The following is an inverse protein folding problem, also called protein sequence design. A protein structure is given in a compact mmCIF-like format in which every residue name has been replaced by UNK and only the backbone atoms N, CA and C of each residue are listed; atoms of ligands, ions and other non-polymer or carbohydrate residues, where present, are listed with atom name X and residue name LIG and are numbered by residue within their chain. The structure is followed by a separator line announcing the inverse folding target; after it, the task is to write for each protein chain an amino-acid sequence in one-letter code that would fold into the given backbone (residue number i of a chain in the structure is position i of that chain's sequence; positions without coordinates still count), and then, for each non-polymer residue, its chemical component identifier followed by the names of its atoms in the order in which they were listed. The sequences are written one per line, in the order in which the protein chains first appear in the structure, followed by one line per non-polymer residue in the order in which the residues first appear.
data_IF_572738965570
#
_entry.id   IF_572738965570
#
_cell.length_a   1.000
_cell.length_b   1.000
_cell.length_c   1.000
_cell.angle_alpha   90.00
_cell.angle_beta   90.00
_cell.angle_gamma   90.00
#
_symmetry.space_group_name_H-M   'P 1'
#
loop_
_entity.id
_entity.type
_entity.pdbx_description
1 polymer ?
#
# COMPACT_ATOMS: atom_id res chain seq x y z
N UNK A 1 13.69 10.95 16.10
CA UNK A 1 13.47 10.77 14.78
C UNK A 1 14.30 11.42 13.64
N UNK A 2 15.14 10.48 13.44
CA UNK A 2 16.28 10.56 12.33
C UNK A 2 15.96 10.41 10.74
N UNK A 3 15.91 11.41 9.68
CA UNK A 3 15.85 11.22 9.08
C UNK A 3 17.34 10.54 8.03
N UNK A 4 17.10 9.81 6.94
CA UNK A 4 18.27 9.15 6.30
C UNK A 4 17.75 9.58 4.38
N UNK A 5 18.64 9.44 4.18
CA UNK A 5 18.79 9.56 2.37
C UNK A 5 19.20 8.94 1.64
N UNK A 6 18.67 9.46 0.34
CA UNK A 6 19.26 8.56 -1.07
C UNK A 6 19.76 9.85 -1.92
N UNK A 7 20.70 9.65 -1.59
CA UNK A 7 21.69 10.81 -3.04
C UNK A 7 21.96 10.51 -3.73
N UNK A 8 21.40 11.54 -4.94
CA UNK A 8 21.35 10.99 -6.79
C UNK A 8 22.66 12.14 -6.91
N UNK A 9 23.04 11.89 -8.38
CA UNK A 9 24.20 12.28 -8.59
C UNK A 9 24.23 13.78 -9.10
N UNK A 10 24.87 14.60 -9.10
CA UNK A 10 24.79 15.99 -10.14
C UNK A 10 24.64 15.68 -11.69
N UNK A 11 23.51 17.29 -11.89
CA UNK A 11 23.85 17.13 -13.58
C UNK A 11 24.93 16.87 -14.04
N UNK A 12 25.81 17.12 -13.46
CA UNK A 12 27.21 17.49 -14.11
C UNK A 12 27.79 15.75 -14.58
N UNK A 13 27.77 14.83 -13.78
CA UNK A 13 27.55 13.41 -14.10
C UNK A 13 26.48 12.99 -14.79
N UNK A 14 25.42 13.34 -15.03
CA UNK A 14 24.26 12.60 -15.51
C UNK A 14 23.49 13.64 -16.72
N UNK A 15 24.32 13.95 -17.97
CA UNK A 15 23.76 15.51 -18.55
C UNK A 15 22.31 14.69 -19.24
N UNK A 16 22.42 13.01 -19.33
CA UNK A 16 21.13 12.49 -20.21
C UNK A 16 19.93 12.86 -18.72
N UNK A 17 19.93 12.87 -17.80
CA UNK A 17 18.46 13.07 -17.15
C UNK A 17 17.77 13.65 -17.64
N UNK A 18 17.21 14.20 -18.17
CA UNK A 18 16.19 14.52 -19.18
C UNK A 18 15.45 13.89 -19.88
N UNK A 19 16.00 12.91 -20.44
CA UNK A 19 15.66 11.33 -21.20
C UNK A 19 15.33 10.28 -19.93
N UNK A 20 15.66 10.36 -19.16
CA UNK A 20 15.21 9.13 -17.98
C UNK A 20 16.45 8.66 -17.39
N UNK A 21 16.25 8.30 -16.23
CA UNK A 21 17.02 7.84 -15.22
C UNK A 21 16.73 6.49 -14.97
N UNK A 22 17.48 5.28 -15.60
CA UNK A 22 17.32 4.07 -14.98
C UNK A 22 18.18 4.11 -13.20
N UNK A 23 17.01 3.64 -12.32
CA UNK A 23 17.91 3.15 -11.07
C UNK A 23 18.18 1.63 -10.69
N UNK A 24 19.45 1.71 -10.77
CA UNK A 24 19.30 0.15 -10.08
C UNK A 24 19.35 0.05 -8.80
N UNK A 25 18.12 -0.48 -8.21
CA UNK A 25 18.17 -0.75 -6.51
C UNK A 25 18.64 -1.08 -5.84
N UNK A 26 19.52 -2.34 -6.33
CA UNK A 26 20.49 -2.68 -5.71
C UNK A 26 21.81 -1.80 -4.82
N UNK A 27 22.48 -0.43 -6.80
CA UNK A 27 23.51 0.25 -6.23
C UNK A 27 23.39 1.83 -5.90
N UNK A 28 21.69 2.13 -6.52
CA UNK A 28 21.78 3.66 -6.46
C UNK A 28 20.20 4.14 -4.83
N UNK A 29 20.12 2.55 -4.61
CA UNK A 29 18.94 3.06 -3.45
C UNK A 29 19.37 3.02 -2.36
N UNK A 30 20.71 2.95 -1.87
CA UNK A 30 21.07 2.50 -0.61
C UNK A 30 21.31 4.04 0.40
N UNK A 31 20.62 3.88 1.19
CA UNK A 31 20.49 5.28 2.01
C UNK A 31 21.99 5.59 3.12
N UNK A 32 21.66 6.95 3.31
CA UNK A 32 22.84 7.44 4.28
C UNK A 32 22.37 8.30 5.15
N UNK A 33 22.13 7.19 6.11
CA UNK A 33 22.01 7.80 8.08
C UNK A 33 23.16 8.79 8.53
N UNK A 34 24.31 8.57 8.70
CA UNK A 34 25.36 9.11 9.41
C UNK A 34 26.67 9.15 8.51
N UNK A 35 27.81 9.64 8.96
CA UNK A 35 28.91 9.60 8.84
C UNK A 35 29.70 8.76 10.00
N UNK A 36 29.09 8.58 10.95
CA UNK A 36 29.53 7.74 11.82
C UNK A 36 29.89 6.45 11.30
N UNK A 37 31.24 6.09 11.12
CA UNK A 37 31.42 4.28 10.70
C UNK A 37 31.16 3.55 12.09
N UNK A 38 31.03 3.64 12.95
CA UNK A 38 30.71 2.96 14.43
C UNK A 38 29.22 2.67 14.56
N UNK A 39 28.61 3.92 13.56
CA UNK A 39 26.89 3.98 14.07
C UNK A 39 26.16 2.57 13.99
N UNK A 40 25.18 1.91 15.21
CA UNK A 40 24.86 0.81 14.67
C UNK A 40 23.25 1.29 14.64
N UNK A 41 22.84 1.13 14.21
CA UNK A 41 20.93 1.29 13.51
C UNK A 41 20.07 0.45 14.57
N UNK A 42 20.49 -0.58 15.09
CA UNK A 42 19.55 -1.37 15.50
C UNK A 42 19.56 -0.67 17.33
N UNK A 43 21.40 -0.91 17.63
CA UNK A 43 21.15 -0.45 19.13
C UNK A 43 20.49 1.32 19.31
N UNK A 44 20.89 1.86 18.24
CA UNK A 44 19.96 3.65 18.41
C UNK A 44 18.53 2.99 18.35
N UNK A 45 17.67 1.92 18.01
CA UNK A 45 16.32 1.75 17.98
C UNK A 45 16.24 1.02 19.08
N UNK A 46 16.96 0.45 19.63
CA UNK A 46 16.77 -0.46 21.16
C UNK A 46 17.09 0.77 21.90
N UNK A 47 17.90 1.82 22.25
CA UNK A 47 18.08 2.78 22.78
C UNK A 47 16.57 3.35 22.68
N UNK A 48 16.27 3.42 21.65
CA UNK A 48 14.68 4.88 21.45
C UNK A 48 13.79 3.98 22.29
N UNK A 49 13.30 2.57 21.80
CA UNK A 49 12.46 1.65 22.18
C UNK A 49 12.42 1.09 24.07
N UNK A 50 13.81 1.56 24.57
CA UNK A 50 14.25 0.66 25.87
C UNK A 50 14.12 -0.63 25.90
N UNK A 51 14.23 -1.49 24.55
CA UNK A 51 14.31 -2.80 24.72
C UNK A 51 14.85 -3.08 23.86
N UNK A 52 15.28 -5.00 23.99
CA UNK A 52 16.31 -5.47 23.01
C UNK A 52 15.45 -5.85 21.69
N UNK A 53 16.03 -5.95 20.86
CA UNK A 53 15.16 -6.13 19.45
C UNK A 53 15.90 -7.54 19.25
N UNK A 54 14.80 -8.73 18.91
CA UNK A 54 14.98 -10.03 18.80
C UNK A 54 14.68 -10.28 17.52
N UNK A 55 14.04 -9.18 16.70
CA UNK A 55 14.31 -9.81 15.57
C UNK A 55 13.02 -8.25 14.64
N UNK A 56 13.66 -7.93 13.26
CA UNK A 56 13.66 -7.36 12.88
C UNK A 56 13.07 -7.06 11.35
N UNK A 57 12.19 -6.01 10.70
CA UNK A 57 12.03 -5.41 9.10
C UNK A 57 12.02 -4.27 9.00
N UNK A 58 13.18 -3.76 8.43
CA UNK A 58 12.96 -2.53 7.96
C UNK A 58 13.06 -2.18 6.88
N UNK A 59 11.93 -0.49 6.23
CA UNK A 59 11.77 -0.24 5.27
C UNK A 59 12.06 1.16 5.44
N UNK A 60 12.37 1.54 3.95
CA UNK A 60 12.75 3.07 3.49
C UNK A 60 11.57 3.74 3.31
N UNK A 61 10.62 4.61 4.26
CA UNK A 61 9.34 5.21 3.37
C UNK A 61 9.96 7.10 3.38
N UNK A 62 9.18 7.08 2.34
CA UNK A 62 8.97 8.97 2.18
C UNK A 62 8.37 9.40 3.38
N UNK A 63 9.43 11.05 4.13
CA UNK A 63 9.04 11.56 5.05
C UNK A 63 7.88 12.35 4.34
N UNK A 64 7.64 12.60 3.43
CA UNK A 64 6.71 13.66 2.64
C UNK A 64 5.47 13.47 3.17
N UNK A 65 4.46 14.51 3.82
CA UNK A 65 3.57 14.13 4.85
C UNK A 65 2.49 14.74 3.24
N UNK A 66 0.86 14.06 4.06
CA UNK A 66 -0.39 14.41 3.15
C UNK A 66 -0.43 16.19 2.97
N UNK A 67 -0.98 16.92 2.34
CA UNK A 67 -0.97 18.37 1.62
C UNK A 67 -2.48 18.43 0.82
N UNK A 68 -3.08 19.75 1.34
CA UNK A 68 -4.00 19.83 0.44
C UNK A 68 -3.66 20.96 -0.64
N UNK A 69 -3.57 20.62 -1.51
CA UNK A 69 -3.69 21.55 -2.62
C UNK A 69 -4.09 22.04 -3.92
N UNK A 70 -3.78 22.94 -4.76
CA UNK A 70 -4.62 23.82 -5.59
C UNK A 70 -4.75 25.00 -5.32
N UNK A 71 -5.31 26.12 -5.96
CA UNK A 71 -5.81 27.45 -5.55
C UNK A 71 -6.88 27.49 -4.86
N UNK A 72 -7.94 26.09 -4.57
CA UNK A 72 -9.39 26.35 -3.58
C UNK A 72 -8.59 25.24 -3.17
N UNK A 73 -7.90 24.43 -2.70
CA UNK A 73 -7.61 23.62 -1.70
C UNK A 73 -8.48 21.86 -2.05
N UNK A 74 -8.62 21.87 -3.06
CA UNK A 74 -9.43 20.93 -3.88
C UNK A 74 -9.53 19.59 -4.51
N UNK A 75 -7.53 19.72 -3.81
CA UNK A 75 -6.71 18.28 -4.49
C UNK A 75 -6.07 18.15 -2.99
N UNK A 76 -5.92 16.42 -2.82
CA UNK A 76 -4.77 15.90 -1.65
C UNK A 76 -4.26 14.88 -2.62
N UNK A 77 -3.01 15.67 -1.89
CA UNK A 77 -1.51 14.91 -2.66
C UNK A 77 -0.46 14.29 -1.58
N UNK A 78 -0.70 13.08 -1.56
CA UNK A 78 0.21 12.63 -0.65
C UNK A 78 0.59 11.07 -1.36
N UNK A 79 1.69 10.32 -1.26
CA UNK A 79 2.12 9.20 -1.50
C UNK A 79 1.19 8.11 -0.81
N UNK A 80 1.48 6.81 -1.70
CA UNK A 80 0.45 5.71 -1.54
C UNK A 80 -1.39 5.90 -1.37
N UNK A 81 -1.47 6.81 -1.93
CA UNK A 81 -3.07 7.31 -2.15
C UNK A 81 -3.86 5.66 -2.66
N UNK A 82 -2.70 5.09 -4.08
CA UNK A 82 -3.46 3.65 -4.17
C UNK A 82 -2.60 3.24 -3.57
N UNK A 83 -3.05 2.06 -2.50
CA UNK A 83 -4.50 2.22 -2.67
C UNK A 83 -4.91 2.30 -0.73
N UNK A 84 -4.07 3.23 -0.06
CA UNK A 84 -4.66 3.21 1.02
C UNK A 84 -5.86 4.42 1.21
N UNK A 85 -6.12 4.90 0.73
CA UNK A 85 -7.84 5.84 0.15
C UNK A 85 -8.80 4.87 -0.06
N UNK A 86 -9.06 3.39 -0.66
CA UNK A 86 -9.62 2.80 -0.88
C UNK A 86 -9.63 1.05 0.20
N UNK A 87 -8.56 1.36 1.04
CA UNK A 87 -8.40 0.23 1.95
C UNK A 87 -8.89 0.89 3.29
N UNK A 88 -8.88 2.39 3.39
CA UNK A 88 -9.43 2.81 4.90
C UNK A 88 -11.15 3.08 4.60
N UNK A 89 -11.41 3.60 3.02
CA UNK A 89 -13.30 3.43 2.77
C UNK A 89 -13.54 1.70 2.62
N UNK A 90 -12.97 1.19 2.84
CA UNK A 90 -13.61 -0.10 3.00
C UNK A 90 -13.39 -0.98 4.45
N UNK A 91 -12.30 -0.42 5.32
CA UNK A 91 -12.64 -0.60 6.59
C UNK A 91 -13.75 -0.13 7.39
N UNK A 92 -14.00 1.35 6.65
CA UNK A 92 -14.68 2.68 7.43
C UNK A 92 -15.81 2.03 7.56
N UNK A 93 -16.05 1.46 5.97
CA UNK A 93 -17.83 1.27 5.15
C UNK A 93 -17.89 0.06 6.55
N UNK A 94 -17.10 -1.64 6.48
CA UNK A 94 -17.62 -2.32 8.12
C UNK A 94 -17.32 -1.68 9.49
N UNK A 95 -17.14 -0.45 9.87
CA UNK A 95 -16.79 0.15 10.88
C UNK A 95 -18.41 0.67 11.12
N UNK A 96 -19.11 1.15 9.88
CA UNK A 96 -20.15 2.01 9.79
C UNK A 96 -21.27 1.27 9.88
N UNK A 97 -21.46 0.34 9.10
CA UNK A 97 -22.25 -1.13 8.81
C UNK A 97 -22.97 -1.48 10.09
N UNK A 98 -24.32 -1.43 9.48
CA UNK A 98 -25.15 -2.02 10.66
C UNK A 98 -25.41 -3.16 10.70
N UNK A 99 -25.50 -4.04 11.82
CA UNK A 99 -25.87 -5.41 11.64
C UNK A 99 -26.97 -5.69 11.15
N UNK A 100 -27.18 -6.88 10.33
CA UNK A 100 -28.00 -7.29 9.45
C UNK A 100 -27.58 -8.89 9.54
N UNK A 101 -28.64 -9.50 8.84
CA UNK A 101 -28.49 -10.81 8.46
C UNK A 101 -27.59 -11.66 7.98
N UNK A 102 -26.75 -10.75 7.19
CA UNK A 102 -24.99 -11.40 6.40
C UNK A 102 -24.48 -10.40 7.24
N UNK A 103 -23.51 -11.48 7.15
CA UNK A 103 -22.27 -11.03 7.90
C UNK A 103 -21.37 -10.15 6.30
N UNK A 104 -20.93 -9.14 7.29
CA UNK A 104 -20.24 -7.98 6.65
C UNK A 104 -18.15 -8.42 6.53
N UNK A 105 -17.91 -8.65 5.40
CA UNK A 105 -16.90 -8.81 5.57
C UNK A 105 -15.74 -7.45 4.98
N UNK A 106 -14.42 -7.11 5.39
CA UNK A 106 -13.80 -5.97 5.02
C UNK A 106 -11.97 -6.80 4.50
N UNK A 107 -11.82 -6.85 3.21
CA UNK A 107 -10.80 -8.01 3.17
C UNK A 107 -9.32 -6.99 2.61
N UNK A 108 -8.32 -6.75 2.92
CA UNK A 108 -7.33 -5.61 2.62
C UNK A 108 -6.30 -6.67 2.50
N UNK A 109 -5.70 -6.73 0.35
CA UNK A 109 -5.16 -8.17 0.51
C UNK A 109 -3.61 -7.25 0.60
N UNK A 110 -2.31 -7.38 0.34
CA UNK A 110 -1.06 -7.06 0.39
C UNK A 110 -0.35 -6.93 -0.95
N UNK A 111 0.83 -6.77 -1.01
CA UNK A 111 2.06 -7.19 -2.43
C UNK A 111 1.06 -7.46 -3.78
N UNK A 112 0.35 -6.31 -3.96
CA UNK A 112 -0.29 -5.85 -5.06
C UNK A 112 0.14 -5.35 -6.47
N UNK A 113 1.28 -4.84 -5.89
CA UNK A 113 2.07 -3.97 -6.91
C UNK A 113 3.50 -5.12 -7.07
N UNK A 114 3.74 -6.02 -6.28
CA UNK A 114 4.81 -6.74 -6.35
C UNK A 114 3.89 -8.38 -7.20
N UNK A 115 3.10 -8.80 -7.12
CA UNK A 115 2.38 -9.52 -7.61
C UNK A 115 1.02 -9.56 -6.41
N UNK A 116 -0.05 -10.06 -6.86
CA UNK A 116 -1.43 -10.91 -6.17
C UNK A 116 -1.29 -12.00 -5.79
N UNK A 117 -0.18 -13.12 -6.74
CA UNK A 117 0.14 -14.36 -6.25
C UNK A 117 1.06 -14.44 -5.48
N UNK A 118 1.64 -13.62 -4.58
CA UNK A 118 2.66 -13.41 -3.45
C UNK A 118 1.25 -14.55 -2.37
N UNK A 119 2.37 -15.33 -1.25
CA UNK A 119 1.39 -15.51 -0.33
C UNK A 119 0.54 -14.89 0.55
N UNK A 120 0.66 -13.35 0.39
CA UNK A 120 0.36 -12.56 0.97
C UNK A 120 -0.94 -11.56 0.16
N UNK A 121 -0.96 -11.99 -0.86
CA UNK A 121 -1.57 -11.65 -2.17
C UNK A 121 -3.22 -11.40 -2.65
N UNK A 122 -3.96 -10.74 -2.99
CA UNK A 122 -5.01 -11.45 -3.16
C UNK A 122 -5.69 -12.70 -3.45
N UNK A 123 -4.67 -13.63 -4.62
CA UNK A 123 -4.75 -14.43 -5.01
C UNK A 123 -4.42 -15.14 -3.48
N UNK A 124 -3.88 -15.57 -3.09
CA UNK A 124 -3.56 -15.93 -1.83
C UNK A 124 -4.51 -17.37 -1.26
N UNK A 125 -4.29 -18.32 -0.38
CA UNK A 125 -5.37 -19.05 0.05
C UNK A 125 -5.56 -18.53 1.27
N UNK A 126 -5.62 -17.28 1.91
CA UNK A 126 -5.57 -16.75 3.29
C UNK A 126 -7.02 -16.28 2.78
N UNK A 127 -7.63 -15.44 2.41
CA UNK A 127 -9.18 -15.40 2.55
C UNK A 127 -9.90 -16.32 2.45
N UNK A 128 -9.79 -17.29 1.64
CA UNK A 128 -10.75 -18.09 1.43
C UNK A 128 -10.31 -19.49 2.63
N UNK A 129 -9.23 -19.64 3.22
CA UNK A 129 -8.84 -20.16 4.25
C UNK A 129 -9.56 -19.87 5.22
N UNK A 130 -9.10 -18.24 5.65
CA UNK A 130 -9.79 -17.82 6.97
C UNK A 130 -11.38 -17.97 6.83
N UNK A 131 -12.22 -17.68 6.11
CA UNK A 131 -13.53 -17.87 5.88
C UNK A 131 -14.21 -19.27 6.30
N UNK A 132 -13.24 -20.16 5.47
CA UNK A 132 -13.40 -21.41 5.81
C UNK A 132 -13.49 -21.92 7.04
N UNK A 133 -12.40 -21.42 7.90
CA UNK A 133 -11.74 -21.55 9.06
C UNK A 133 -13.32 -20.96 10.14
N UNK A 134 -13.39 -19.78 9.92
CA UNK A 134 -15.04 -19.23 10.54
C UNK A 134 -16.00 -19.56 10.46
N UNK A 135 -16.25 -20.11 9.42
CA UNK A 135 -17.50 -21.09 9.26
C UNK A 135 -17.61 -22.31 9.82
N UNK A 136 -16.46 -22.87 10.11
CA UNK A 136 -16.42 -24.13 10.76
C UNK A 136 -16.39 -24.08 12.09
N UNK A 137 -15.44 -23.11 13.17
CA UNK A 137 -15.45 -22.78 14.10
C UNK A 137 -16.83 -22.03 14.80
N UNK A 138 -17.52 -21.88 13.80
CA UNK A 138 -19.12 -21.49 14.05
C UNK A 138 -20.16 -22.85 14.09
N UNK A 139 -19.05 -24.08 13.80
CA UNK A 139 -20.05 -25.80 14.11
C UNK A 139 -20.57 -25.80 12.64
N UNK A 140 -20.45 -24.95 11.73
CA UNK A 140 -20.71 -25.43 10.02
C UNK A 140 -19.92 -26.06 9.27
N UNK A 141 -20.08 -26.76 8.37
CA UNK A 141 -19.55 -27.50 7.44
C UNK A 141 -18.68 -27.18 6.30
N UNK A 142 -18.12 -27.68 5.68
CA UNK A 142 -17.29 -27.60 4.56
C UNK A 142 -18.50 -27.07 3.52
N UNK A 143 -19.78 -27.40 3.52
CA UNK A 143 -20.77 -27.04 2.28
C UNK A 143 -21.46 -26.19 2.55
N UNK A 144 -21.51 -25.79 4.03
CA UNK A 144 -22.44 -24.69 4.64
C UNK A 144 -21.58 -23.23 4.15
N UNK A 145 -19.70 -23.44 4.44
CA UNK A 145 -19.17 -21.97 3.58
C UNK A 145 -19.52 -22.07 1.87
N UNK A 146 -19.81 -23.33 1.37
CA UNK A 146 -20.11 -23.95 0.03
C UNK A 146 -21.44 -22.52 -0.52
N UNK A 147 -22.18 -22.87 0.63
CA UNK A 147 -23.65 -22.08 0.58
C UNK A 147 -23.45 -20.58 0.61
N UNK A 148 -22.62 -20.33 1.49
CA UNK A 148 -23.05 -19.40 2.28
C UNK A 148 -21.90 -18.18 1.10
N UNK A 149 -20.76 -18.69 0.52
CA UNK A 149 -20.16 -17.68 -0.81
C UNK A 149 -20.75 -17.93 -2.02
N UNK A 150 -22.03 -19.31 -2.10
CA UNK A 150 -23.00 -18.45 -3.70
C UNK A 150 -23.97 -17.56 -3.13
N UNK A 151 -24.32 -17.34 -1.93
CA UNK A 151 -25.26 -16.28 -1.32
C UNK A 151 -24.53 -15.14 -1.16
N UNK A 152 -22.89 -15.00 -1.48
CA UNK A 152 -22.38 -13.59 -1.05
C UNK A 152 -22.12 -12.86 -2.63
N UNK A 153 -21.87 -12.04 -2.32
CA UNK A 153 -20.91 -11.14 -3.28
C UNK A 153 -19.73 -10.52 -2.68
N UNK A 154 -19.04 -9.47 -3.96
CA UNK A 154 -17.98 -8.78 -3.43
C UNK A 154 -17.93 -7.49 -4.30
N UNK A 155 -17.07 -6.44 -3.70
CA UNK A 155 -17.02 -5.23 -4.56
C UNK A 155 -15.44 -5.56 -4.28
N UNK A 156 -14.82 -5.30 -5.02
CA UNK A 156 -13.25 -4.90 -5.37
C UNK A 156 -13.26 -3.50 -5.49
N UNK A 157 -12.68 -2.77 -4.82
CA UNK A 157 -12.06 -1.25 -5.19
C UNK A 157 -10.73 -1.00 -4.52
N UNK A 158 -10.66 -0.14 -5.67
CA UNK A 158 -9.27 0.29 -5.92
C UNK A 158 -9.06 1.72 -6.50
N UNK A 159 -7.76 2.24 -6.37
CA UNK A 159 -7.86 3.59 -7.07
C UNK A 159 -7.71 3.51 -8.82
N UNK A 160 -8.14 4.63 -9.59
CA UNK A 160 -8.13 4.39 -10.66
C UNK A 160 -7.62 5.97 -11.19
N UNK A 161 -6.46 5.98 -12.32
CA UNK A 161 -6.30 6.74 -12.82
C UNK A 161 -7.56 7.89 -13.49
N UNK A 162 -6.70 9.35 -12.95
CA UNK A 162 -8.01 10.38 -13.47
C UNK A 162 -7.44 10.77 -14.84
N UNK A 163 -8.15 11.56 -15.51
CA UNK A 163 -7.50 12.41 -16.97
C UNK A 163 -6.88 12.81 -16.42
N UNK A 164 -5.22 12.85 -17.25
CA UNK A 164 -4.11 13.93 -16.88
C UNK A 164 -4.47 14.69 -17.81
N UNK A 165 -4.12 15.90 -18.53
CA UNK A 165 -4.66 17.50 -19.42
C UNK A 165 -3.29 16.81 -19.80
N UNK A 166 -1.79 16.90 -19.54
CA UNK A 166 -0.74 16.97 -20.17
C UNK A 166 -0.76 15.16 -20.85
N UNK A 167 -1.59 14.49 -20.49
CA UNK A 167 -1.01 13.10 -21.15
C UNK A 167 -2.41 12.42 -22.12
N UNK A 168 -3.07 13.13 -22.41
CA UNK A 168 -5.16 12.72 -22.92
C UNK A 168 -4.98 11.82 -23.47
N UNK A 169 -3.88 11.12 -24.34
CA UNK A 169 -3.86 9.96 -25.34
C UNK A 169 -4.34 8.76 -24.96
N UNK A 170 -3.56 8.94 -22.87
CA UNK A 170 -3.88 7.58 -21.96
C UNK A 170 -5.30 7.43 -21.76
N UNK A 171 -5.78 8.18 -22.05
CA UNK A 171 -7.23 8.12 -21.42
C UNK A 171 -8.27 8.01 -22.64
N UNK A 172 -9.36 7.20 -22.34
CA UNK A 172 -10.47 6.71 -22.99
C UNK A 172 -11.19 8.55 -23.62
N UNK A 173 -11.37 8.25 -25.19
CA UNK A 173 -11.81 9.88 -25.89
C UNK A 173 -12.98 10.25 -25.40
N UNK A 174 -13.94 9.40 -25.08
CA UNK A 174 -15.33 9.45 -24.84
C UNK A 174 -16.02 9.69 -23.55
N UNK A 175 -15.08 8.25 -22.79
CA UNK A 175 -15.39 8.21 -21.12
C UNK A 175 -14.16 8.51 -20.56
N UNK A 176 -14.02 9.69 -20.19
CA UNK A 176 -12.58 10.19 -19.41
C UNK A 176 -13.28 10.62 -17.89
N UNK A 177 -12.01 9.40 -17.28
CA UNK A 177 -12.29 9.72 -15.92
C UNK A 177 -12.14 11.02 -14.92
N UNK A 178 -13.25 11.25 -14.34
CA UNK A 178 -12.76 12.76 -13.20
C UNK A 178 -11.98 12.72 -12.44
N UNK A 179 -11.15 13.57 -11.81
CA UNK A 179 -10.09 13.72 -10.82
C UNK A 179 -11.36 13.32 -9.52
#
# INVERSE_FOLDING_TARGET
DGMIFIPSVAIHMNREANKGVEINPQENTLPVCTMDGDFDLIKSIEKEIGAEILSHELYVVSCEKAHVVGVNDEFLMSGRLDNLAMAYANIMSLINAKAGEMTAVAYVGDNEEIGSMTKQGAFSPFLRDTLLRIVVSMGGTYEDYRIALSNSFMISSDEAHAFHPNYQNYADPTNRPLI
#
